data_IF_420761123752
#
_entry.id   IF_420761123752
#
_cell.length_a   1.000
_cell.length_b   1.000
_cell.length_c   1.000
_cell.angle_alpha   90.00
_cell.angle_beta   90.00
_cell.angle_gamma   90.00
#
_symmetry.space_group_name_H-M   'P 1'
#
loop_
_entity.id
_entity.type
_entity.pdbx_description
1 polymer ?
#
# COMPACT_ATOMS: atom_id res chain seq x y z
N UNK A 1 -4.01 -11.00 -10.51
CA UNK A 1 -4.40 -11.19 -9.18
C UNK A 1 -5.44 -11.84 -9.01
N UNK A 2 -7.08 -11.91 -10.16
CA UNK A 2 -7.86 -12.59 -9.32
C UNK A 2 -7.68 -14.35 -9.43
N UNK A 3 -6.94 -14.68 -10.10
CA UNK A 3 -6.61 -15.94 -10.06
C UNK A 3 -5.52 -16.42 -9.18
N UNK A 4 -4.64 -15.67 -8.80
CA UNK A 4 -3.81 -15.68 -7.09
C UNK A 4 -4.60 -15.70 -5.89
N UNK A 5 -6.01 -15.04 -5.81
CA UNK A 5 -6.89 -14.78 -4.87
C UNK A 5 -7.48 -16.11 -4.70
N UNK A 6 -8.06 -16.88 -5.89
CA UNK A 6 -8.36 -18.11 -5.26
C UNK A 6 -7.29 -19.07 -5.22
N UNK A 7 -5.89 -19.32 -5.68
CA UNK A 7 -4.66 -20.17 -5.35
C UNK A 7 -4.40 -20.02 -3.70
N UNK A 8 -4.33 -18.36 -3.48
CA UNK A 8 -4.45 -18.36 -1.91
C UNK A 8 -5.60 -18.74 -1.06
N UNK A 9 -7.02 -19.39 -1.69
CA UNK A 9 -7.99 -19.76 -0.43
C UNK A 9 -8.40 -18.21 0.16
N UNK A 10 -8.16 -17.20 -0.65
CA UNK A 10 -8.71 -15.99 0.16
C UNK A 10 -10.19 -15.41 -0.23
N UNK A 11 -10.75 -16.03 0.36
CA UNK A 11 -12.51 -15.53 0.22
C UNK A 11 -12.94 -14.06 0.37
N UNK A 12 -13.42 -13.73 -1.16
CA UNK A 12 -13.81 -12.16 -0.59
C UNK A 12 -14.89 -12.31 0.53
N UNK A 13 -14.68 -10.97 1.45
CA UNK A 13 -15.93 -10.61 2.58
C UNK A 13 -16.98 -10.05 1.66
N UNK A 14 -18.20 -10.50 2.24
CA UNK A 14 -19.03 -10.36 2.38
C UNK A 14 -19.72 -9.25 3.66
N UNK A 15 -19.99 -8.10 3.52
CA UNK A 15 -20.47 -7.53 4.69
C UNK A 15 -21.72 -7.75 5.13
N UNK A 16 -22.62 -8.20 4.25
CA UNK A 16 -23.90 -8.32 5.13
C UNK A 16 -23.51 -9.41 5.32
N UNK A 17 -23.02 -10.48 5.35
CA UNK A 17 -22.73 -11.86 6.04
C UNK A 17 -21.92 -12.05 6.74
N UNK A 18 -21.11 -11.24 7.02
CA UNK A 18 -19.94 -11.28 7.62
C UNK A 18 -19.21 -12.25 7.64
N UNK A 19 -19.12 -12.84 6.42
CA UNK A 19 -18.35 -13.65 5.78
C UNK A 19 -16.91 -13.42 5.11
N UNK A 20 -16.26 -14.57 5.06
CA UNK A 20 -15.17 -14.05 4.19
C UNK A 20 -13.86 -13.92 4.70
N UNK A 21 -12.57 -13.92 3.90
CA UNK A 21 -11.29 -12.82 4.21
C UNK A 21 -10.41 -12.04 4.20
N UNK A 22 -10.98 -11.83 2.70
CA UNK A 22 -10.30 -10.58 1.95
C UNK A 22 -11.02 -9.69 1.75
N UNK A 23 -10.92 -8.17 2.63
CA UNK A 23 -11.58 -7.17 2.13
C UNK A 23 -11.04 -6.43 1.12
N UNK A 24 -10.19 -5.93 0.62
CA UNK A 24 -9.36 -5.49 -0.04
C UNK A 24 -8.12 -5.90 -0.51
N UNK A 25 -7.90 -5.45 -1.66
CA UNK A 25 -6.73 -5.20 -2.00
C UNK A 25 -6.15 -3.74 -2.31
N UNK A 26 -5.22 -3.13 -2.12
CA UNK A 26 -4.71 -2.13 -2.07
C UNK A 26 -3.07 -2.18 -2.93
N UNK A 27 -2.78 -1.60 -4.16
CA UNK A 27 -2.07 -1.39 -5.44
C UNK A 27 -1.38 0.31 -5.08
N UNK A 28 -0.33 -0.14 -5.01
CA UNK A 28 0.37 1.76 -5.17
C UNK A 28 1.55 0.77 -5.76
N UNK A 29 1.73 2.32 -7.00
CA UNK A 29 2.96 1.65 -8.09
C UNK A 29 3.63 3.01 -8.32
N UNK A 30 5.00 3.03 -7.77
CA UNK A 30 5.94 3.76 -8.33
C UNK A 30 6.03 4.08 -9.18
N UNK A 31 6.28 5.77 -9.87
CA UNK A 31 6.29 6.21 -10.55
C UNK A 31 8.15 6.56 -11.32
N UNK A 32 8.81 6.11 -10.48
CA UNK A 32 10.51 6.02 -10.45
C UNK A 32 11.05 4.84 -11.32
N UNK A 33 10.57 3.98 -10.99
CA UNK A 33 10.59 2.65 -11.50
C UNK A 33 9.59 1.40 -12.07
N UNK A 34 8.05 1.97 -11.44
CA UNK A 34 7.10 0.90 -11.72
C UNK A 34 7.38 -0.11 -10.89
N UNK A 35 8.44 0.11 -9.55
CA UNK A 35 7.99 -0.70 -8.47
C UNK A 35 6.66 -0.87 -7.91
N UNK A 36 6.28 -1.69 -7.50
CA UNK A 36 4.56 -1.98 -6.84
C UNK A 36 4.80 -2.38 -5.41
N UNK A 37 3.82 -2.28 -4.49
CA UNK A 37 3.20 -2.13 -3.41
C UNK A 37 2.23 -2.69 -3.42
N UNK A 38 1.50 -3.94 -2.91
CA UNK A 38 0.31 -4.48 -2.68
C UNK A 38 0.23 -5.16 -1.22
N UNK A 39 -0.69 -4.52 -0.98
CA UNK A 39 -1.57 -4.51 0.44
C UNK A 39 -2.84 -5.29 0.53
N UNK A 40 -2.53 -6.64 1.50
CA UNK A 40 -3.85 -7.44 1.15
C UNK A 40 -4.54 -6.92 2.66
N UNK A 41 -5.75 -6.20 2.57
CA UNK A 41 -6.53 -6.05 3.78
C UNK A 41 -7.53 -7.33 4.08
N UNK A 42 -7.05 -7.92 5.36
CA UNK A 42 -7.72 -9.00 5.70
C UNK A 42 -8.68 -9.29 6.80
N UNK A 43 -9.59 -9.68 7.00
CA UNK A 43 -10.38 -9.76 8.30
C UNK A 43 -9.39 -10.58 9.44
N UNK A 44 -9.02 -11.07 9.16
CA UNK A 44 -7.86 -12.10 10.31
C UNK A 44 -6.79 -12.34 9.80
N UNK A 45 -5.82 -13.05 10.43
CA UNK A 45 -4.82 -13.87 10.38
C UNK A 45 -4.88 -15.10 10.07
N UNK A 46 -6.00 -15.97 10.05
CA UNK A 46 -6.22 -17.14 9.53
C UNK A 46 -5.57 -17.35 8.44
N UNK A 47 -5.35 -16.58 7.40
CA UNK A 47 -4.98 -17.01 5.86
C UNK A 47 -3.51 -16.47 5.57
N UNK A 48 -2.84 -16.19 6.83
CA UNK A 48 -1.63 -16.13 6.61
C UNK A 48 -0.44 -16.84 6.10
N UNK A 49 -0.34 -18.04 6.85
CA UNK A 49 0.16 -19.16 6.37
C UNK A 49 0.17 -19.33 4.91
N UNK A 50 -1.13 -19.39 4.12
CA UNK A 50 -1.60 -19.45 3.01
C UNK A 50 -1.28 -19.22 2.23
N UNK A 51 -1.51 -17.69 2.34
CA UNK A 51 -1.26 -16.21 1.66
C UNK A 51 0.32 -16.47 1.42
N UNK A 52 1.65 -16.58 2.79
CA UNK A 52 2.96 -16.51 2.06
C UNK A 52 3.21 -17.64 1.60
N UNK A 53 2.62 -18.90 1.73
CA UNK A 53 3.01 -20.50 1.06
C UNK A 53 2.74 -19.53 -0.93
N UNK A 54 1.63 -19.08 -1.01
CA UNK A 54 1.25 -18.77 -2.64
C UNK A 54 1.96 -17.23 -3.33
N UNK A 55 2.72 -16.69 -2.04
CA UNK A 55 3.59 -15.27 -2.48
C UNK A 55 4.69 -15.80 -3.79
N UNK A 56 5.51 -16.55 -3.58
CA UNK A 56 6.49 -16.84 -4.71
C UNK A 56 6.07 -16.90 -6.21
N UNK A 57 4.78 -17.34 -6.06
CA UNK A 57 4.05 -18.15 -7.86
C UNK A 57 3.36 -16.44 -8.02
N UNK A 58 3.03 -15.39 -7.38
CA UNK A 58 3.03 -14.34 -7.32
C UNK A 58 3.60 -13.20 -7.74
N UNK A 59 4.74 -13.31 -7.64
CA UNK A 59 6.11 -12.77 -7.74
C UNK A 59 6.43 -13.03 -8.44
N UNK A 60 6.65 -14.58 -9.00
CA UNK A 60 7.01 -14.89 -10.24
C UNK A 60 6.36 -14.32 -11.73
N UNK A 61 5.26 -14.01 -11.72
CA UNK A 61 4.22 -13.74 -12.48
C UNK A 61 4.25 -12.04 -12.95
N UNK A 62 4.45 -11.36 -11.25
CA UNK A 62 4.58 -10.02 -11.33
C UNK A 62 5.47 -9.85 -11.05
N UNK A 63 7.24 -9.38 -11.44
CA UNK A 63 8.24 -9.50 -10.97
C UNK A 63 8.75 -7.88 -10.44
N UNK A 64 7.63 -6.93 -10.92
CA UNK A 64 7.85 -5.57 -10.46
C UNK A 64 7.16 -5.47 -8.73
N UNK A 65 6.31 -6.62 -7.93
CA UNK A 65 6.03 -6.63 -6.75
C UNK A 65 7.41 -6.80 -6.11
N UNK A 66 7.39 -5.34 -5.45
CA UNK A 66 8.20 -5.23 -4.45
C UNK A 66 8.25 -5.14 -2.79
N UNK A 67 7.00 -4.39 -2.85
CA UNK A 67 6.35 -4.68 -1.12
C UNK A 67 5.14 -5.12 -1.45
N UNK A 68 5.03 -6.54 -0.48
CA UNK A 68 3.50 -7.24 -0.02
C UNK A 68 3.52 -7.02 1.61
N UNK A 69 2.10 -6.73 2.02
CA UNK A 69 2.04 -7.24 3.34
C UNK A 69 0.73 -7.24 3.21
N UNK A 70 0.22 -7.89 4.65
CA UNK A 70 -0.87 -8.13 5.09
C UNK A 70 -1.70 -7.15 6.17
N UNK A 71 -2.65 -6.02 6.22
CA UNK A 71 -3.29 -5.21 7.10
C UNK A 71 -4.57 -6.41 7.19
N UNK A 72 -4.81 -5.83 8.75
CA UNK A 72 -5.26 -6.84 9.41
C UNK A 72 -6.56 -6.11 10.15
N UNK A 73 -8.18 -6.05 9.74
CA UNK A 73 -9.06 -5.17 9.61
C UNK A 73 -10.02 -6.05 10.20
N UNK A 74 -10.31 -6.24 11.59
CA UNK A 74 -10.94 -6.99 12.54
C UNK A 74 -12.89 -6.49 11.92
N UNK A 75 -12.87 -5.52 12.72
CA UNK A 75 -13.75 -4.35 13.04
C UNK A 75 -14.64 -4.42 11.63
N UNK A 76 -16.03 -4.58 12.26
CA UNK A 76 -16.84 -4.52 10.81
C UNK A 76 -17.75 -2.95 10.97
N UNK A 77 -16.74 -2.15 10.64
CA UNK A 77 -17.15 -0.55 10.12
C UNK A 77 -16.32 -0.04 8.84
N UNK A 78 -17.00 0.60 8.16
CA UNK A 78 -16.52 1.49 7.08
C UNK A 78 -15.33 2.28 7.27
N UNK A 79 -14.30 1.27 7.61
CA UNK A 79 -12.90 1.93 7.73
C UNK A 79 -12.22 0.74 6.38
N UNK A 80 -11.38 1.36 5.71
CA UNK A 80 -10.59 0.70 5.01
C UNK A 80 -9.57 -0.06 5.22
N UNK A 81 -8.55 -0.26 6.14
CA UNK A 81 -7.63 -0.41 6.85
C UNK A 81 -7.78 -0.68 8.65
N UNK A 82 -7.21 -1.60 9.01
CA UNK A 82 -7.18 -1.37 10.43
C UNK A 82 -5.44 -1.65 10.49
N UNK A 83 -5.21 -1.66 12.20
CA UNK A 83 -4.13 -1.09 12.97
C UNK A 83 -2.88 -1.66 12.73
N UNK A 84 -3.40 -3.19 12.45
CA UNK A 84 -1.73 -4.18 12.65
C UNK A 84 -1.58 -4.41 10.71
N UNK A 85 -0.43 -4.20 10.26
CA UNK A 85 0.47 -4.46 9.57
C UNK A 85 0.99 -5.83 9.15
N UNK A 86 1.53 -6.17 8.52
CA UNK A 86 2.38 -7.69 8.79
C UNK A 86 2.90 -7.70 7.28
N UNK A 87 4.06 -7.12 7.18
CA UNK A 87 5.36 -7.19 6.03
C UNK A 87 5.64 -9.09 5.98
N UNK A 88 4.84 -9.39 4.51
CA UNK A 88 4.97 -10.34 3.92
C UNK A 88 6.33 -10.41 3.24
N UNK A 89 6.74 -9.23 2.44
CA UNK A 89 8.49 -9.47 1.92
C UNK A 89 9.74 -8.78 3.19
N UNK A 90 10.80 -8.53 2.37
CA UNK A 90 11.93 -8.26 3.40
C UNK A 90 12.14 -6.76 2.89
N UNK A 91 11.88 -6.10 1.37
CA UNK A 91 11.07 -4.64 1.34
C UNK A 91 10.35 -4.41 1.56
N UNK A 92 9.84 -3.36 3.20
CA UNK A 92 9.12 -2.71 3.49
C UNK A 92 8.76 -1.32 3.03
N UNK A 93 9.40 -1.28 1.82
CA UNK A 93 9.04 0.73 1.60
C UNK A 93 9.14 0.61 -0.14
N UNK A 94 8.40 0.99 -0.54
CA UNK A 94 8.24 1.60 -2.29
C UNK A 94 9.29 3.00 -1.94
N UNK A 95 10.19 3.19 -2.87
CA UNK A 95 11.36 3.75 -3.02
C UNK A 95 10.27 4.73 -3.82
N UNK A 96 10.02 5.84 -4.21
CA UNK A 96 9.30 7.39 -4.88
C UNK A 96 10.46 8.25 -5.20
N UNK A 97 10.13 9.14 -6.24
CA UNK A 97 11.27 10.53 -6.34
C UNK A 97 10.18 11.40 -6.83
N UNK A 98 10.21 12.70 -6.02
CA UNK A 98 8.99 13.57 -5.72
C UNK A 98 10.06 15.21 -5.88
N UNK A 99 9.53 15.84 -6.65
CA UNK A 99 10.35 17.10 -6.62
C UNK A 99 12.02 16.85 -6.65
N UNK A 100 12.56 15.99 -7.19
CA UNK A 100 14.06 15.64 -6.86
C UNK A 100 14.25 15.10 -5.39
N UNK A 101 13.26 14.66 -4.67
CA UNK A 101 13.44 14.35 -2.83
C UNK A 101 13.26 13.11 -2.98
N UNK A 102 13.84 11.69 -2.24
CA UNK A 102 13.69 10.64 -2.71
C UNK A 102 12.99 10.36 -1.49
N UNK A 103 11.72 9.65 -1.66
CA UNK A 103 10.57 9.65 -0.96
C UNK A 103 10.50 7.44 -0.23
N UNK A 104 9.88 7.31 0.49
CA UNK A 104 9.96 5.66 1.34
C UNK A 104 8.42 5.55 1.42
N UNK A 105 7.74 5.33 0.53
CA UNK A 105 5.95 5.02 0.68
C UNK A 105 6.41 3.51 1.76
N UNK A 106 5.87 3.71 2.72
CA UNK A 106 5.95 2.73 3.65
C UNK A 106 3.66 2.41 3.74
N UNK A 107 3.48 1.21 4.33
CA UNK A 107 2.39 1.06 4.21
C UNK A 107 1.64 1.67 5.94
N UNK A 108 0.54 2.23 5.23
CA UNK A 108 -0.40 2.93 6.05
C UNK A 108 0.33 4.54 5.80
N UNK A 109 0.85 4.78 5.04
CA UNK A 109 1.59 6.41 5.15
C UNK A 109 0.84 6.87 3.91
N UNK A 110 0.04 8.51 4.36
CA UNK A 110 -0.35 9.11 3.37
C UNK A 110 0.18 9.42 2.25
N UNK A 111 -0.12 8.80 1.13
CA UNK A 111 0.97 9.57 0.01
C UNK A 111 -0.72 10.09 -0.87
N UNK A 112 -0.36 11.45 -1.98
CA UNK A 112 -1.32 11.62 -2.63
C UNK A 112 -1.60 11.02 -3.80
N UNK A 113 -2.62 10.68 -4.25
CA UNK A 113 -2.86 10.12 -5.30
C UNK A 113 -2.55 10.76 -6.72
N UNK A 114 -2.43 11.78 -7.09
CA UNK A 114 -2.22 12.42 -7.39
C UNK A 114 -0.48 12.84 -7.65
N UNK A 115 0.22 12.30 -7.94
CA UNK A 115 1.87 13.05 -8.26
C UNK A 115 1.95 14.02 -8.62
N UNK A 116 0.97 14.35 -9.44
CA UNK A 116 1.44 15.59 -10.48
C UNK A 116 0.97 16.74 -9.71
N UNK A 117 -0.56 16.59 -9.19
CA UNK A 117 -1.13 18.08 -8.74
C UNK A 117 -0.51 18.05 -7.57
N UNK A 118 0.62 17.13 -6.91
CA UNK A 118 1.04 17.51 -5.42
C UNK A 118 2.11 17.89 -5.98
N UNK A 119 2.72 17.90 -6.80
CA UNK A 119 4.09 18.19 -6.81
C UNK A 119 4.17 19.97 -7.70
N UNK A 120 3.44 20.18 -7.84
CA UNK A 120 2.89 21.63 -8.56
C UNK A 120 2.43 22.41 -7.15
N UNK A 121 1.76 21.86 -5.73
CA UNK A 121 1.04 22.02 -4.93
C UNK A 121 2.29 22.58 -3.91
N UNK A 122 3.66 22.01 -3.77
CA UNK A 122 4.62 21.74 -3.23
C UNK A 122 5.81 22.88 -3.48
N UNK A 123 5.83 22.58 -5.25
CA UNK A 123 6.37 23.81 -5.66
C UNK A 123 5.94 25.14 -5.51
N UNK A 124 4.45 25.32 -5.66
CA UNK A 124 3.69 26.18 -4.95
C UNK A 124 3.81 26.95 -3.58
N UNK A 125 3.56 26.20 -2.67
CA UNK A 125 4.25 26.39 -1.16
C UNK A 125 5.50 26.80 -0.99
N UNK A 126 6.27 26.16 -1.58
CA UNK A 126 7.67 26.37 -1.87
C UNK A 126 8.25 28.07 -2.41
N UNK A 127 7.86 28.41 -3.28
CA UNK A 127 7.54 29.82 -4.05
C UNK A 127 6.99 30.26 -3.11
N UNK A 128 5.66 30.54 -2.49
CA UNK A 128 5.04 31.56 -1.62
C UNK A 128 6.31 31.87 -0.47
N UNK A 129 6.66 30.39 0.19
CA UNK A 129 7.62 30.67 1.60
C UNK A 129 8.85 31.28 1.49
N UNK A 130 9.94 31.24 0.36
CA UNK A 130 10.60 31.72 -0.56
C UNK A 130 10.69 33.25 -0.21
N UNK A 131 9.72 33.57 -0.70
CA UNK A 131 8.97 35.38 -0.73
C UNK A 131 9.43 35.70 1.05
N UNK A 132 9.07 34.92 2.19
CA UNK A 132 8.89 35.13 3.56
C UNK A 132 10.10 35.20 4.67
N UNK A 133 11.15 35.13 3.84
CA UNK A 133 12.55 34.84 4.62
C UNK A 133 12.76 33.64 6.22
N UNK A 134 12.12 32.30 5.65
CA UNK A 134 11.64 31.27 6.76
C UNK A 134 12.77 30.50 7.12
N UNK A 135 13.20 30.73 8.42
CA UNK A 135 14.38 29.73 8.51
C UNK A 135 14.49 28.52 9.62
N UNK A 136 12.72 28.65 10.37
CA UNK A 136 12.93 27.04 10.14
C UNK A 136 10.55 26.70 10.19
N UNK A 137 10.86 25.79 9.99
CA UNK A 137 9.14 25.22 10.27
C UNK A 137 8.94 23.73 10.81
N UNK A 138 7.90 23.85 11.63
CA UNK A 138 7.17 22.91 12.60
C UNK A 138 6.78 21.78 11.82
#
# INVERSE_FOLDING_TARGET
LKSFIARAGLTPYNVARKRGELKYLLLTESTLDGGVMLRFVLRSETKLAQLRAALPWLQQQLPQLKVISANIQPVHMAIMEGEREIALTEQQALEEQFNQVPLFIRPQSFFQTNPQVAAELYATARDWVRALGINSMW
#
